data_IF_229703920085
#
_entry.id   IF_229703920085
#
_cell.length_a   1.000
_cell.length_b   1.000
_cell.length_c   1.000
_cell.angle_alpha   90.00
_cell.angle_beta   90.00
_cell.angle_gamma   90.00
#
_symmetry.space_group_name_H-M   'P 1'
#
loop_
_entity.id
_entity.type
_entity.pdbx_description
1 polymer ?
#
# COMPACT_ATOMS: atom_id res chain seq x y z
N UNK A 1 -10.33 13.41 5.11
CA UNK A 1 -9.74 13.42 3.69
C UNK A 1 -9.22 14.39 3.03
N UNK A 2 -8.87 15.20 4.19
CA UNK A 2 -8.49 16.56 2.98
C UNK A 2 -7.25 16.46 2.39
N UNK A 3 -6.06 15.93 3.06
CA UNK A 3 -4.67 16.13 1.91
C UNK A 3 -5.27 14.86 1.11
N UNK A 4 -5.88 13.99 0.81
CA UNK A 4 -6.07 12.89 0.17
C UNK A 4 -6.57 13.36 -1.34
N UNK A 5 -7.20 14.40 -1.59
CA UNK A 5 -8.02 15.26 -2.76
C UNK A 5 -6.70 16.13 -3.39
N UNK A 6 -6.08 16.96 -2.66
CA UNK A 6 -5.12 17.93 -3.10
C UNK A 6 -4.23 18.44 -2.31
N UNK A 7 -2.83 18.77 -2.85
CA UNK A 7 -2.13 19.26 -1.62
C UNK A 7 -2.54 20.71 -1.03
N UNK A 8 -2.16 20.80 -0.03
CA UNK A 8 -2.41 22.23 0.88
C UNK A 8 -1.44 22.58 1.61
N UNK A 9 -1.56 23.90 1.69
CA UNK A 9 -1.28 25.01 3.01
C UNK A 9 -1.70 24.76 3.98
N UNK A 10 -0.80 25.40 5.33
CA UNK A 10 -1.54 25.18 6.37
C UNK A 10 -2.88 26.10 6.56
N UNK A 11 -2.74 27.32 5.62
CA UNK A 11 -4.30 27.98 5.75
C UNK A 11 -5.12 27.00 5.45
N UNK A 12 -4.97 26.42 4.02
CA UNK A 12 -6.35 25.66 3.13
C UNK A 12 -7.12 24.81 3.80
N UNK A 13 -5.74 23.90 5.02
CA UNK A 13 -5.88 23.02 5.82
C UNK A 13 -6.61 23.27 6.75
N UNK A 14 -6.58 24.86 7.79
CA UNK A 14 -7.21 25.39 8.92
C UNK A 14 -8.49 25.92 7.90
N UNK A 15 -8.97 26.18 6.68
CA UNK A 15 -10.07 26.89 6.29
C UNK A 15 -11.02 25.60 6.05
N UNK A 16 -10.65 24.80 5.49
CA UNK A 16 -10.72 23.05 5.21
C UNK A 16 -11.77 22.38 6.61
N UNK A 17 -10.91 22.46 7.55
CA UNK A 17 -11.43 21.95 9.01
C UNK A 17 -12.34 22.63 9.01
N UNK A 18 -12.54 23.74 9.37
CA UNK A 18 -13.48 24.86 9.65
C UNK A 18 -14.49 24.72 8.94
N UNK A 19 -14.71 24.56 7.66
CA UNK A 19 -15.53 24.31 7.13
C UNK A 19 -16.79 23.12 7.15
N UNK A 20 -15.90 21.88 7.74
CA UNK A 20 -16.08 20.91 8.42
C UNK A 20 -17.07 21.05 9.98
N UNK A 21 -16.98 21.85 10.49
CA UNK A 21 -17.36 22.46 11.85
C UNK A 21 -15.96 22.02 12.84
N UNK A 22 -14.81 22.01 12.28
CA UNK A 22 -13.35 21.66 13.43
C UNK A 22 -12.70 23.03 13.72
N UNK A 23 -13.06 23.16 14.73
CA UNK A 23 -12.42 24.44 15.14
C UNK A 23 -10.70 24.05 15.78
N UNK A 24 -9.75 24.94 15.14
CA UNK A 24 -8.03 23.99 15.66
C UNK A 24 -7.56 25.51 15.21
N UNK A 25 -7.16 25.64 16.42
CA UNK A 25 -5.70 26.87 16.74
C UNK A 25 -4.74 26.54 15.80
N UNK A 26 -4.74 27.42 15.16
CA UNK A 26 -3.59 27.32 14.03
C UNK A 26 -1.99 27.07 14.23
N UNK A 27 -1.21 27.54 15.61
CA UNK A 27 -0.59 26.99 15.96
C UNK A 27 -0.35 25.18 16.24
N UNK A 28 -1.92 24.80 16.82
CA UNK A 28 -1.97 23.54 17.46
C UNK A 28 -1.72 22.60 16.18
N UNK A 29 -2.61 23.03 15.15
CA UNK A 29 -2.45 22.71 13.58
C UNK A 29 -1.00 22.88 13.04
N UNK A 30 -0.09 23.25 12.84
CA UNK A 30 1.54 23.50 12.98
C UNK A 30 1.70 22.54 13.31
N UNK A 31 1.58 22.27 15.08
CA UNK A 31 1.89 20.83 15.46
C UNK A 31 1.85 19.52 15.17
N UNK A 32 0.46 19.13 14.95
CA UNK A 32 0.43 18.26 14.51
C UNK A 32 0.87 17.74 12.78
N UNK A 33 0.73 18.59 11.56
CA UNK A 33 1.28 18.61 10.63
C UNK A 33 3.08 18.28 10.58
N UNK A 34 3.51 19.04 11.98
CA UNK A 34 4.97 18.31 12.04
C UNK A 34 5.09 17.02 12.94
N UNK A 35 4.40 17.37 13.39
CA UNK A 35 4.41 15.67 14.20
C UNK A 35 3.84 14.71 12.96
N UNK A 36 2.91 14.32 11.79
CA UNK A 36 2.75 13.72 10.85
C UNK A 36 3.87 13.89 10.10
N UNK A 37 4.59 14.94 9.75
CA UNK A 37 6.00 15.00 8.53
C UNK A 37 7.10 13.87 9.61
N UNK A 38 7.63 14.24 10.87
CA UNK A 38 8.68 13.72 11.40
C UNK A 38 7.85 11.77 11.40
N UNK A 39 6.32 11.71 11.37
CA UNK A 39 5.99 10.17 11.21
C UNK A 39 6.24 9.87 9.92
N UNK A 40 6.69 10.33 8.95
CA UNK A 40 6.72 10.28 7.05
C UNK A 40 5.11 10.19 6.88
N UNK A 41 4.29 10.09 7.85
CA UNK A 41 2.93 10.73 6.95
C UNK A 41 2.74 11.38 6.11
N UNK A 42 3.07 13.19 6.36
CA UNK A 42 3.13 13.90 5.48
C UNK A 42 4.23 14.25 4.76
N UNK A 43 4.56 14.21 3.66
CA UNK A 43 5.76 15.51 2.94
C UNK A 43 5.56 17.02 2.68
N UNK A 44 6.43 17.41 3.60
CA UNK A 44 6.62 19.04 3.29
C UNK A 44 7.48 19.46 1.95
N UNK A 45 6.61 20.26 1.29
CA UNK A 45 7.46 20.70 0.46
C UNK A 45 7.78 22.49 0.53
N UNK A 46 8.71 23.20 0.61
CA UNK A 46 8.41 24.41 0.64
C UNK A 46 8.62 25.43 -0.80
N UNK A 47 7.38 25.96 -0.94
CA UNK A 47 6.91 27.23 -2.07
C UNK A 47 6.90 28.18 -1.51
N UNK A 48 8.08 28.68 -1.39
CA UNK A 48 7.67 30.39 -1.30
C UNK A 48 6.89 31.33 -1.54
N UNK A 49 5.79 31.95 -0.64
CA UNK A 49 5.92 32.26 1.14
C UNK A 49 5.68 31.26 1.85
N UNK A 50 5.29 30.12 0.98
CA UNK A 50 4.05 29.20 2.06
C UNK A 50 4.88 27.38 1.70
N UNK A 51 4.27 27.09 2.57
CA UNK A 51 4.62 25.20 3.02
C UNK A 51 3.56 24.58 2.56
N UNK A 52 3.65 23.88 1.51
CA UNK A 52 2.86 22.13 1.28
C UNK A 52 2.75 21.33 1.60
N UNK A 53 1.51 20.71 1.97
CA UNK A 53 1.82 19.55 2.72
C UNK A 53 0.68 18.74 1.79
N UNK A 54 1.51 17.24 1.90
CA UNK A 54 1.10 16.25 0.89
C UNK A 54 0.84 15.09 1.43
N UNK A 55 0.25 14.16 1.31
CA UNK A 55 0.01 12.76 2.03
C UNK A 55 1.81 12.15 1.24
N UNK A 56 2.76 11.62 2.28
CA UNK A 56 3.54 11.10 1.75
C UNK A 56 3.49 9.66 1.30
N UNK A 57 3.86 9.62 -0.16
CA UNK A 57 4.12 8.45 -1.23
C UNK A 57 4.67 7.29 -0.46
N UNK A 58 5.38 7.50 0.32
CA UNK A 58 6.33 6.95 1.04
C UNK A 58 5.35 6.04 2.25
N UNK A 59 4.57 6.32 3.27
CA UNK A 59 3.92 6.00 4.27
C UNK A 59 2.52 5.01 3.62
N UNK A 60 1.89 5.15 2.48
CA UNK A 60 1.10 4.52 2.38
C UNK A 60 1.61 3.87 0.83
N UNK A 61 2.40 2.47 1.18
CA UNK A 61 2.71 1.61 0.37
C UNK A 61 1.64 0.61 0.51
N UNK A 62 0.54 1.06 0.36
CA UNK A 62 -0.93 -0.15 0.37
C UNK A 62 -0.31 -1.51 -0.06
N UNK A 63 -0.74 -2.70 0.70
CA UNK A 63 0.05 -3.83 0.39
C UNK A 63 -0.16 -4.56 -0.76
N UNK A 64 -1.36 -4.01 -1.47
CA UNK A 64 -1.57 -4.31 -2.90
C UNK A 64 -0.13 -4.12 -3.55
N UNK A 65 0.24 -2.66 -3.61
CA UNK A 65 1.28 -1.81 -3.92
C UNK A 65 2.33 -2.50 -4.22
N UNK A 66 2.46 -3.06 -2.92
CA UNK A 66 4.07 -3.66 -2.47
C UNK A 66 3.84 -5.19 -3.40
N UNK A 67 3.09 -5.78 -2.99
CA UNK A 67 2.70 -6.94 -3.77
C UNK A 67 2.88 -7.21 -5.11
N UNK A 68 2.18 -5.87 -5.89
CA UNK A 68 2.78 -5.61 -6.96
C UNK A 68 3.77 -5.37 -8.00
N UNK A 69 4.56 -5.07 -6.90
CA UNK A 69 6.54 -4.77 -7.17
C UNK A 69 7.17 -5.68 -6.81
N UNK A 70 6.52 -6.83 -5.60
CA UNK A 70 7.18 -7.77 -5.39
C UNK A 70 7.39 -9.18 -6.34
N UNK A 71 6.01 -9.21 -6.86
CA UNK A 71 5.70 -9.95 -7.31
C UNK A 71 5.96 -10.48 -8.92
N UNK A 72 6.31 -9.81 -9.36
CA UNK A 72 6.94 -9.89 -11.18
C UNK A 72 8.83 -9.71 -10.56
N UNK A 73 9.08 -9.19 -9.98
CA UNK A 73 10.59 -9.51 -9.14
C UNK A 73 10.81 -10.63 -9.15
N UNK A 74 10.30 -11.71 -8.97
CA UNK A 74 10.24 -12.78 -8.26
C UNK A 74 10.01 -13.66 -9.21
N UNK A 75 8.69 -13.79 -10.85
CA UNK A 75 8.95 -14.00 -11.40
C UNK A 75 7.54 -13.61 -12.71
N UNK A 76 8.56 -12.58 -13.28
CA UNK A 76 6.87 -11.90 -14.15
C UNK A 76 6.30 -12.50 -15.10
N UNK A 77 5.87 -13.95 -15.68
CA UNK A 77 5.57 -14.49 -16.31
C UNK A 77 4.60 -15.08 -15.00
N UNK A 78 4.65 -15.28 -13.79
CA UNK A 78 3.37 -15.74 -13.11
C UNK A 78 3.18 -14.65 -11.81
N UNK A 79 3.71 -13.59 -11.91
CA UNK A 79 3.56 -12.23 -11.48
C UNK A 79 2.04 -12.55 -10.77
N UNK A 80 1.00 -12.31 -11.23
CA UNK A 80 -0.47 -12.59 -11.11
C UNK A 80 -0.22 -13.83 -10.04
N UNK A 81 -0.11 -15.05 -10.16
CA UNK A 81 -0.55 -15.91 -9.35
C UNK A 81 0.61 -16.36 -8.28
N UNK A 82 1.70 -15.38 -8.27
CA UNK A 82 2.51 -15.28 -7.06
C UNK A 82 1.55 -14.45 -6.50
N UNK A 83 1.31 -13.24 -6.94
CA UNK A 83 0.57 -11.93 -5.68
C UNK A 83 -0.50 -12.91 -5.15
N UNK A 84 -1.55 -13.83 -5.93
CA UNK A 84 -2.90 -14.07 -5.28
C UNK A 84 -2.21 -15.13 -4.06
N UNK A 85 -1.07 -15.97 -3.93
CA UNK A 85 -0.60 -16.66 -3.31
C UNK A 85 -0.12 -15.51 -2.10
N UNK A 86 0.22 -14.65 -2.21
CA UNK A 86 0.87 -13.79 -1.57
C UNK A 86 -0.31 -13.23 -0.87
N UNK A 87 -1.23 -12.52 -1.09
CA UNK A 87 -2.37 -11.75 -0.86
C UNK A 87 -3.73 -12.90 -0.41
N UNK A 88 -3.21 -14.42 -0.64
CA UNK A 88 -4.43 -15.62 -0.19
C UNK A 88 -3.66 -15.90 1.29
N UNK A 89 -2.54 -15.66 1.45
CA UNK A 89 -1.91 -16.39 2.72
C UNK A 89 -1.57 -15.31 3.45
N UNK A 90 -1.60 -13.85 3.58
CA UNK A 90 -1.53 -12.72 4.40
C UNK A 90 -2.60 -12.14 4.93
N UNK A 91 -3.44 -12.69 4.23
CA UNK A 91 -5.11 -12.41 4.86
C UNK A 91 -6.20 -13.45 5.04
N UNK A 92 -5.33 -14.81 4.90
CA UNK A 92 -5.80 -16.37 5.37
C UNK A 92 -7.52 -16.08 4.79
N UNK A 93 -7.88 -15.81 3.37
CA UNK A 93 -8.79 -16.38 2.81
C UNK A 93 -8.81 -16.00 1.52
N UNK A 94 -9.91 -16.39 0.73
CA UNK A 94 -9.56 -16.08 -0.71
C UNK A 94 -9.80 -14.87 -1.14
N UNK A 95 -9.27 -14.41 -2.06
CA UNK A 95 -9.24 -12.69 -3.09
C UNK A 95 -10.13 -12.39 -3.85
N UNK A 96 -10.79 -11.20 -3.82
CA UNK A 96 -11.20 -10.64 -4.94
C UNK A 96 -10.80 -10.92 -6.51
N UNK A 97 -10.94 -11.44 -7.57
CA UNK A 97 -9.59 -10.52 -8.50
C UNK A 97 -9.71 -9.26 -8.38
N UNK A 98 -10.76 -8.31 -8.38
CA UNK A 98 -10.06 -7.20 -8.14
C UNK A 98 -8.85 -6.19 -7.29
N UNK A 99 -8.62 -7.71 -6.38
CA UNK A 99 -7.37 -7.31 -5.50
C UNK A 99 -6.16 -7.36 -6.49
N UNK A 100 -6.35 -8.70 -6.80
CA UNK A 100 -4.87 -8.61 -8.30
C UNK A 100 -4.89 -7.54 -8.75
N UNK A 101 -6.04 -7.03 -9.42
CA UNK A 101 -5.79 -6.31 -10.48
C UNK A 101 -5.35 -4.69 -9.76
N UNK A 102 -5.99 -4.19 -8.20
CA UNK A 102 -5.41 -3.31 -7.45
C UNK A 102 -3.86 -3.18 -7.16
N UNK A 103 -3.52 -4.72 -7.23
CA UNK A 103 -1.83 -4.66 -7.45
C UNK A 103 -0.80 -4.27 -8.81
N UNK A 104 -1.82 -3.52 -10.05
CA UNK A 104 -1.33 -3.44 -11.08
C UNK A 104 -1.20 -4.86 -12.09
N UNK A 105 -1.58 -5.78 -11.52
CA UNK A 105 -1.48 -7.48 -12.64
C UNK A 105 -2.50 -7.52 -13.20
N UNK A 106 -2.40 -8.17 -14.25
CA UNK A 106 -3.60 -9.20 -15.13
C UNK A 106 -4.08 -10.26 -14.00
N UNK A 107 -5.52 -10.65 -14.94
CA UNK A 107 -5.69 -11.82 -13.88
C UNK A 107 -5.02 -12.95 -14.19
N UNK A 108 -4.36 -13.53 -12.87
CA UNK A 108 -3.95 -14.69 -13.25
C UNK A 108 -4.70 -16.39 -13.91
N UNK A 109 -3.13 -17.00 -14.70
CA UNK A 109 -3.97 -18.14 -15.39
C UNK A 109 -4.80 -19.02 -14.91
N UNK A 110 -3.78 -19.61 -13.57
CA UNK A 110 -4.18 -20.72 -12.95
C UNK A 110 -4.88 -20.32 -11.68
N UNK A 111 -6.27 -20.36 -11.10
CA UNK A 111 -6.42 -20.23 -10.09
C UNK A 111 -8.03 -21.23 -9.68
N UNK A 112 -8.53 -21.34 -8.54
CA UNK A 112 -10.08 -21.75 -8.63
C UNK A 112 -10.41 -20.97 -7.78
N UNK A 113 -11.88 -20.93 -8.82
CA UNK A 113 -13.08 -20.11 -8.01
C UNK A 113 -13.51 -19.92 -6.75
N UNK A 114 -14.01 -19.63 -6.11
CA UNK A 114 -14.98 -20.24 -4.92
C UNK A 114 -15.68 -18.97 -4.06
N UNK A 115 -16.98 -19.66 -3.67
CA UNK A 115 -17.58 -18.83 -3.59
C UNK A 115 -17.92 -19.23 -1.70
N UNK A 116 -17.12 -18.63 -1.02
CA UNK A 116 -16.99 -18.94 0.26
C UNK A 116 -18.76 -17.74 1.06
N UNK A 117 -19.04 -18.63 2.16
CA UNK A 117 -20.17 -18.39 3.16
C UNK A 117 -20.04 -16.98 3.24
N UNK A 118 -18.94 -16.55 3.87
CA UNK A 118 -18.71 -15.18 4.37
C UNK A 118 -18.22 -13.97 3.40
N UNK A 119 -18.47 -13.82 2.14
CA UNK A 119 -18.26 -13.51 1.04
C UNK A 119 -18.80 -11.83 0.99
N UNK A 120 -19.97 -11.56 1.48
CA UNK A 120 -20.54 -10.33 2.35
C UNK A 120 -20.06 -9.44 3.40
N UNK A 121 -19.49 -9.86 4.40
CA UNK A 121 -18.74 -9.81 5.35
C UNK A 121 -17.45 -9.40 4.67
N UNK A 122 -16.86 -10.35 3.80
CA UNK A 122 -15.19 -9.40 3.06
C UNK A 122 -15.44 -8.41 2.65
N UNK A 123 -16.59 -7.79 1.36
CA UNK A 123 -16.84 -6.75 0.91
C UNK A 123 -16.94 -5.69 1.64
N UNK A 124 -17.97 -6.03 2.65
CA UNK A 124 -17.69 -4.64 4.04
C UNK A 124 -16.77 -4.73 4.44
N UNK A 125 -15.65 -5.35 5.30
CA UNK A 125 -14.77 -4.97 5.57
C UNK A 125 -13.37 -4.24 4.37
N UNK A 126 -13.87 -4.94 3.31
CA UNK A 126 -13.02 -4.33 2.13
C UNK A 126 -13.16 -2.69 2.08
N UNK A 127 -14.47 -2.49 1.95
CA UNK A 127 -15.15 -1.15 1.45
C UNK A 127 -14.55 -0.16 2.29
N UNK A 128 -14.63 -0.88 3.80
CA UNK A 128 -13.93 0.06 5.02
C UNK A 128 -12.87 0.15 4.96
N UNK A 129 -11.91 -0.46 4.22
CA UNK A 129 -10.72 0.12 4.32
C UNK A 129 -10.26 0.46 2.98
N UNK A 130 -11.30 0.76 2.40
CA UNK A 130 -10.88 1.95 1.18
C UNK A 130 -11.03 0.87 0.09
N UNK A 131 -11.16 -0.09 -0.11
CA UNK A 131 -10.83 -1.37 -1.46
C UNK A 131 -12.30 -1.35 -1.74
N UNK A 132 -12.97 -0.73 -2.89
CA UNK A 132 -13.93 -1.17 -3.45
C UNK A 132 -14.14 -2.34 -4.06
N UNK A 133 -14.82 -2.98 -3.79
CA UNK A 133 -15.24 -4.36 -4.76
C UNK A 133 -16.69 -4.43 -5.12
N UNK A 134 -17.28 -4.86 -6.68
CA UNK A 134 -18.12 -4.77 -6.65
C UNK A 134 -18.85 -6.13 -6.56
N UNK A 135 -20.23 -6.33 -5.99
CA UNK A 135 -21.19 -7.46 -5.65
C UNK A 135 -20.62 -8.51 -6.22
N UNK A 136 -20.39 -8.53 -7.64
CA UNK A 136 -20.37 -9.65 -8.55
C UNK A 136 -19.20 -10.02 -8.70
N UNK A 137 -18.08 -9.30 -8.31
CA UNK A 137 -16.48 -9.73 -8.66
C UNK A 137 -16.43 -11.49 -7.88
N UNK A 138 -15.41 -12.23 -8.77
CA UNK A 138 -15.29 -12.93 -8.47
C UNK A 138 -14.00 -13.31 -7.45
N UNK A 139 -14.00 -14.65 -6.68
CA UNK A 139 -13.16 -14.72 -5.54
C UNK A 139 -12.53 -16.12 -5.93
N UNK A 140 -10.89 -15.92 -5.82
CA UNK A 140 -10.20 -17.07 -6.39
C UNK A 140 -9.67 -17.39 -5.29
N UNK A 141 -8.73 -18.57 -5.52
CA UNK A 141 -7.63 -19.08 -4.44
C UNK A 141 -6.70 -19.48 -5.38
N UNK A 142 -5.30 -19.68 -4.79
CA UNK A 142 -4.47 -20.48 -5.43
C UNK A 142 -5.03 -21.74 -6.23
N UNK A 143 -4.33 -22.20 -6.90
CA UNK A 143 -3.98 -23.30 -7.16
C UNK A 143 -3.21 -24.15 -6.46
N UNK A 144 -3.96 -25.62 -5.93
CA UNK A 144 -3.46 -26.63 -4.61
C UNK A 144 -1.36 -27.01 -4.83
N UNK A 145 -1.03 -26.75 -6.70
CA UNK A 145 0.39 -26.97 -6.71
C UNK A 145 0.99 -25.43 -6.72
N UNK A 146 0.18 -24.79 -6.04
CA UNK A 146 1.56 -23.37 -5.97
C UNK A 146 1.87 -23.32 -4.67
N UNK A 147 3.19 -23.23 -4.57
CA UNK A 147 4.07 -22.67 -3.60
C UNK A 147 4.58 -21.37 -3.61
N UNK A 148 4.27 -20.74 -2.68
CA UNK A 148 4.96 -19.48 -2.72
C UNK A 148 6.82 -19.42 -1.99
N UNK A 149 7.63 -19.44 -2.98
CA UNK A 149 9.02 -19.11 -2.32
C UNK A 149 9.22 -18.20 -0.95
N UNK A 150 9.78 -19.33 -0.27
CA UNK A 150 10.20 -19.24 1.39
C UNK A 150 10.40 -17.71 1.84
N UNK A 151 11.35 -17.02 0.69
CA UNK A 151 12.07 -15.75 1.37
C UNK A 151 10.69 -14.32 0.79
N UNK A 152 9.69 -14.75 -0.16
CA UNK A 152 8.88 -13.68 -0.53
C UNK A 152 8.20 -13.08 0.15
N UNK A 153 7.90 -13.84 1.77
CA UNK A 153 7.06 -13.10 2.71
C UNK A 153 8.24 -11.84 3.35
N UNK A 154 9.51 -12.03 3.45
CA UNK A 154 10.64 -11.63 4.19
C UNK A 154 10.80 -10.31 2.95
N UNK A 155 10.75 -10.11 1.69
CA UNK A 155 10.53 -9.23 0.64
C UNK A 155 9.62 -8.41 0.94
N UNK A 156 8.63 -8.69 1.19
CA UNK A 156 7.42 -7.94 1.57
C UNK A 156 7.39 -6.98 2.68
N UNK A 157 7.82 -7.87 3.64
CA UNK A 157 8.00 -6.91 5.26
C UNK A 157 9.37 -6.29 4.68
N UNK A 158 10.54 -6.28 3.93
CA UNK A 158 11.56 -5.14 3.57
C UNK A 158 10.75 -4.04 3.03
N UNK A 159 9.94 -3.98 2.18
CA UNK A 159 9.21 -3.62 1.61
C UNK A 159 8.02 -2.55 1.99
N UNK A 160 7.79 -2.74 2.79
CA UNK A 160 6.95 -2.80 3.45
C UNK A 160 6.86 -1.54 4.72
N UNK A 161 8.44 -2.01 5.70
CA UNK A 161 8.48 -1.71 6.36
C UNK A 161 9.97 -1.04 6.04
N UNK A 162 10.07 -0.30 5.00
CA UNK A 162 11.58 0.56 4.55
C UNK A 162 12.99 -0.36 5.29
N UNK A 163 12.99 -1.91 5.67
CA UNK A 163 14.07 -2.32 5.99
C UNK A 163 15.51 -2.18 5.13
N UNK A 164 15.72 -1.64 4.36
CA UNK A 164 16.91 -1.40 3.73
C UNK A 164 17.98 -0.57 4.37
N UNK A 165 17.05 0.51 5.78
CA UNK A 165 17.85 1.91 6.20
C UNK A 165 18.43 0.35 7.64
N UNK A 166 18.47 -0.54 7.38
CA UNK A 166 18.90 -1.42 8.64
C UNK A 166 19.66 -2.26 8.50
N UNK A 167 19.75 -2.77 6.91
CA UNK A 167 20.80 -3.81 6.35
C UNK A 167 21.93 -3.21 5.96
N UNK A 168 22.73 -3.47 5.87
CA UNK A 168 24.60 -3.51 5.72
C UNK A 168 24.00 -3.27 4.28
N UNK A 169 25.21 -1.93 4.36
CA UNK A 169 25.12 -1.54 3.02
C UNK A 169 25.82 -2.08 1.83
N UNK A 170 25.47 -3.02 0.84
CA UNK A 170 25.48 -3.67 0.06
C UNK A 170 26.86 -3.43 -1.08
N UNK A 171 27.77 -2.21 -0.58
CA UNK A 171 29.09 -1.19 -1.01
C UNK A 171 30.18 -2.13 -0.97
N UNK A 172 30.06 -3.49 -1.41
CA UNK A 172 31.72 -3.99 -1.81
C UNK A 172 31.85 -4.02 -3.36
N UNK A 173 32.67 -2.68 -3.54
CA UNK A 173 33.02 -2.97 -4.81
C UNK A 173 34.17 -3.74 -5.02
N UNK A 174 34.31 -4.49 -6.37
CA UNK A 174 35.19 -5.54 -6.32
C UNK A 174 36.38 -4.27 -6.26
N UNK A 175 37.31 -4.86 -5.33
CA UNK A 175 39.15 -4.27 -5.24
C UNK A 175 39.68 -5.28 -6.36
N UNK A 176 39.58 -4.20 -7.41
CA UNK A 176 41.01 -4.78 -8.78
C UNK A 176 42.20 -4.80 -7.96
N UNK A 177 42.31 -6.24 -8.20
CA UNK A 177 43.61 -6.61 -7.74
C UNK A 177 45.06 -6.45 -8.71
N UNK A 178 45.41 -5.28 -8.74
CA UNK A 178 46.63 -5.08 -9.47
C UNK A 178 47.50 -6.45 -9.00
#
# INVERSE_FOLDING_TARGET
QILAAKDCTISGIHNALRDQGIEVHRLILTGYLRAMKDLEILEEQEVKPSKLYSLSTKTTSDIYNIVGRVAPSIDEDKAPEIALGILSTLFNRPIFLREIERCGLISPRKYQKVVPPDRIKYIEKLGAAGVAVPPNSIMIEPDSTFKIPDDVMVRILYEAFNLKRYSKDSNRSPQQTL
#
